data_IF_007005797871
#
_entry.id   IF_007005797871
#
_cell.length_a   1.000
_cell.length_b   1.000
_cell.length_c   1.000
_cell.angle_alpha   90.00
_cell.angle_beta   90.00
_cell.angle_gamma   90.00
#
_symmetry.space_group_name_H-M   'P 1'
#
loop_
_entity.id
_entity.type
_entity.pdbx_description
1 polymer ?
#
# COMPACT_ATOMS: atom_id res chain seq x y z
N UNK A 1 -5.59 19.22 15.84
CA UNK A 1 -5.29 18.07 14.45
C UNK A 1 -5.64 16.66 14.60
N UNK A 2 -6.70 16.58 15.36
CA UNK A 2 -7.35 15.26 15.27
C UNK A 2 -8.52 14.80 14.71
N UNK A 3 -9.41 15.81 13.85
CA UNK A 3 -10.69 16.15 12.77
C UNK A 3 -10.35 15.95 11.74
N UNK A 4 -9.06 16.57 10.99
CA UNK A 4 -9.07 16.95 9.83
C UNK A 4 -8.82 15.32 8.85
N UNK A 5 -7.89 14.48 9.13
CA UNK A 5 -7.92 13.31 9.07
C UNK A 5 -8.87 12.47 8.01
N UNK A 6 -10.04 12.33 9.02
CA UNK A 6 -11.52 11.21 8.74
C UNK A 6 -11.58 11.78 7.19
N UNK A 7 -12.20 13.23 7.19
CA UNK A 7 -12.58 14.19 7.02
C UNK A 7 -11.91 14.08 5.10
N UNK A 8 -10.74 14.46 4.69
CA UNK A 8 -9.45 13.76 3.71
C UNK A 8 -9.86 12.55 3.54
N UNK A 9 -9.72 11.42 4.31
CA UNK A 9 -10.09 10.26 3.81
C UNK A 9 -11.18 9.99 3.07
N UNK A 10 -12.33 10.75 3.48
CA UNK A 10 -13.54 9.90 3.40
C UNK A 10 -14.17 10.97 1.96
N UNK A 11 -13.23 12.04 1.60
CA UNK A 11 -13.13 12.73 0.72
C UNK A 11 -12.60 11.65 -0.52
N UNK A 12 -11.22 11.32 0.03
CA UNK A 12 -10.72 10.65 -0.90
C UNK A 12 -11.20 9.06 -1.77
N UNK A 13 -12.22 8.72 -0.86
CA UNK A 13 -13.11 7.40 -0.93
C UNK A 13 -14.15 7.89 -1.85
N UNK A 14 -15.54 9.14 -1.62
CA UNK A 14 -16.50 9.36 -2.21
C UNK A 14 -16.27 10.26 -3.96
N UNK A 15 -15.14 10.85 -4.10
CA UNK A 15 -14.52 11.61 -5.04
C UNK A 15 -14.15 10.48 -6.38
N UNK A 16 -13.56 9.90 -5.86
CA UNK A 16 -12.11 8.47 -6.54
C UNK A 16 -13.35 7.45 -6.67
N UNK A 17 -14.07 7.43 -6.86
CA UNK A 17 -15.09 6.06 -6.85
C UNK A 17 -15.89 6.18 -8.24
N UNK A 18 -15.56 7.19 -9.50
CA UNK A 18 -16.20 7.58 -10.30
C UNK A 18 -14.95 6.83 -11.28
N UNK A 19 -15.00 6.16 -12.48
CA UNK A 19 -14.62 5.41 -13.68
C UNK A 19 -13.37 5.94 -14.31
N UNK A 20 -12.61 7.00 -14.06
CA UNK A 20 -11.50 8.02 -14.76
C UNK A 20 -10.38 7.35 -13.88
N UNK A 21 -9.42 6.75 -14.64
CA UNK A 21 -8.08 6.35 -13.84
C UNK A 21 -6.88 7.73 -13.97
N UNK A 22 -7.40 8.48 -12.89
CA UNK A 22 -6.58 9.32 -12.14
C UNK A 22 -5.04 8.84 -11.40
N UNK A 23 -4.12 9.19 -11.58
CA UNK A 23 -2.91 9.15 -10.93
C UNK A 23 -2.65 9.90 -9.79
N UNK A 24 -2.29 9.44 -8.50
CA UNK A 24 -1.88 10.14 -7.51
C UNK A 24 -0.47 10.21 -7.48
N UNK A 25 0.00 11.71 -7.35
CA UNK A 25 1.31 12.02 -7.28
C UNK A 25 1.66 12.29 -6.15
N UNK A 26 2.59 11.53 -5.36
CA UNK A 26 3.01 11.93 -4.02
C UNK A 26 4.05 13.13 -3.91
N UNK A 27 3.71 14.19 -3.71
CA UNK A 27 4.98 14.81 -4.22
C UNK A 27 5.16 16.18 -2.39
N UNK A 28 6.23 16.02 -1.95
CA UNK A 28 6.99 16.71 -0.55
C UNK A 28 5.56 17.76 -0.56
N UNK A 29 5.94 18.71 -1.88
CA UNK A 29 5.75 20.03 -1.81
C UNK A 29 4.53 20.39 -2.15
N UNK A 30 3.40 19.26 -2.04
CA UNK A 30 2.11 19.61 -2.98
C UNK A 30 1.54 20.20 -1.80
N UNK A 31 0.43 21.71 -2.26
CA UNK A 31 -0.60 21.93 -1.71
C UNK A 31 -1.75 21.49 -1.55
N UNK A 32 -2.37 21.01 -1.25
CA UNK A 32 -3.98 20.27 -1.19
C UNK A 32 -4.81 21.90 -1.43
N UNK A 33 -5.15 21.75 -3.19
CA UNK A 33 -6.17 22.59 -3.14
C UNK A 33 -7.50 21.86 -3.16
N UNK A 34 -8.30 22.21 -2.21
CA UNK A 34 -9.72 21.57 -1.99
C UNK A 34 -10.37 22.05 -3.68
N UNK A 35 -10.39 23.10 -4.17
CA UNK A 35 -11.07 23.70 -5.15
C UNK A 35 -10.85 22.71 -6.63
N UNK A 36 -9.30 22.31 -6.69
CA UNK A 36 -9.07 21.74 -7.89
C UNK A 36 -9.47 20.66 -7.59
N UNK A 37 -9.61 19.42 -6.67
CA UNK A 37 -9.94 18.43 -6.27
C UNK A 37 -11.80 18.04 -6.50
N UNK A 38 -12.32 19.44 -5.76
CA UNK A 38 -13.71 19.57 -5.97
C UNK A 38 -14.32 19.94 -7.81
N UNK A 39 -13.43 20.41 -8.29
CA UNK A 39 -13.93 20.45 -10.14
C UNK A 39 -13.43 19.98 -11.16
N UNK A 40 -13.37 18.21 -10.79
CA UNK A 40 -12.87 17.02 -11.43
C UNK A 40 -13.56 16.92 -12.52
N UNK A 41 -13.35 17.84 -13.32
CA UNK A 41 -13.67 17.58 -14.99
C UNK A 41 -12.23 17.72 -15.55
N UNK A 42 -11.05 17.90 -15.39
CA UNK A 42 -9.58 18.49 -16.58
C UNK A 42 -8.34 18.04 -16.15
N UNK A 43 -8.14 17.21 -14.43
CA UNK A 43 -6.80 16.53 -13.90
C UNK A 43 -7.21 15.28 -14.52
N UNK A 44 -6.11 14.33 -14.61
CA UNK A 44 -5.63 13.48 -14.90
C UNK A 44 -4.81 12.68 -13.93
N UNK A 45 -4.19 13.92 -13.20
CA UNK A 45 -3.60 13.70 -12.24
C UNK A 45 -3.68 14.24 -10.65
N UNK A 46 -3.72 14.07 -9.89
CA UNK A 46 -3.63 14.76 -8.24
C UNK A 46 -2.53 14.44 -7.59
N UNK A 47 -1.89 15.38 -7.24
CA UNK A 47 -0.90 16.01 -6.34
C UNK A 47 -1.35 15.59 -5.07
N UNK A 48 -0.64 14.55 -4.15
CA UNK A 48 -0.66 14.83 -3.01
C UNK A 48 -0.05 15.14 -1.92
N UNK A 49 -0.21 15.52 -0.77
CA UNK A 49 1.20 15.43 0.32
C UNK A 49 1.87 14.14 0.80
N UNK A 50 2.91 13.82 0.86
CA UNK A 50 3.72 12.74 0.98
C UNK A 50 3.22 12.34 3.27
N UNK A 51 4.00 13.91 3.61
CA UNK A 51 3.70 13.95 5.08
C UNK A 51 2.53 13.70 5.66
N UNK A 52 1.45 13.90 4.98
CA UNK A 52 0.12 13.68 6.08
C UNK A 52 0.36 11.59 6.27
N UNK A 53 0.61 10.83 5.40
CA UNK A 53 0.90 9.12 5.31
C UNK A 53 2.21 8.92 5.83
N UNK A 54 2.92 9.60 6.46
CA UNK A 54 4.59 9.06 6.68
C UNK A 54 4.35 8.75 8.21
N UNK A 55 4.62 7.45 8.47
CA UNK A 55 4.77 7.51 9.89
C UNK A 55 5.70 8.50 10.72
N UNK A 56 5.67 8.88 11.56
CA UNK A 56 6.17 9.75 12.42
C UNK A 56 7.73 9.53 13.12
N UNK A 57 8.72 10.10 12.76
CA UNK A 57 10.15 9.79 13.23
C UNK A 57 10.71 8.67 11.85
N UNK A 58 9.69 8.71 11.11
CA UNK A 58 10.39 7.64 9.49
C UNK A 58 10.07 8.72 8.63
N UNK A 59 11.12 8.01 7.45
CA UNK A 59 10.95 8.93 6.07
C UNK A 59 10.41 8.14 5.29
N UNK A 60 10.31 6.99 5.22
CA UNK A 60 10.03 6.34 4.22
C UNK A 60 8.86 5.29 4.61
N UNK A 61 8.04 5.29 6.00
CA UNK A 61 7.20 4.53 5.82
C UNK A 61 5.77 4.89 6.21
N UNK A 62 5.50 4.78 4.51
CA UNK A 62 3.83 5.27 4.51
C UNK A 62 3.82 5.58 2.68
N UNK A 63 2.54 6.66 2.39
CA UNK A 63 2.95 6.58 1.00
C UNK A 63 3.49 7.58 0.12
N UNK A 64 4.64 7.06 -0.79
CA UNK A 64 5.84 7.50 -1.43
C UNK A 64 6.63 7.58 0.19
N UNK A 65 7.56 8.70 -0.09
CA UNK A 65 8.93 8.96 0.91
C UNK A 65 9.24 10.59 1.14
N UNK A 66 9.45 11.01 2.02
CA UNK A 66 10.21 11.99 2.42
C UNK A 66 11.38 12.09 2.52
N UNK A 67 12.13 11.39 1.92
CA UNK A 67 13.72 11.48 1.66
C UNK A 67 14.04 12.18 0.95
N UNK A 68 15.09 12.83 1.45
CA UNK A 68 15.82 13.93 0.30
C UNK A 68 16.55 12.93 -0.39
N UNK A 69 17.21 12.15 -0.23
CA UNK A 69 18.14 11.29 -0.94
C UNK A 69 17.82 9.41 -0.28
N UNK A 70 18.39 8.49 -1.04
CA UNK A 70 18.28 7.09 -0.59
C UNK A 70 18.76 6.20 0.70
N UNK A 71 19.63 7.55 1.55
CA UNK A 71 20.35 7.30 2.70
C UNK A 71 19.55 8.00 4.07
N UNK A 72 18.92 8.86 3.52
CA UNK A 72 18.12 9.96 4.58
C UNK A 72 16.58 9.04 5.29
N UNK A 73 17.37 8.49 6.19
CA UNK A 73 16.56 7.69 7.07
C UNK A 73 15.96 8.85 8.44
N UNK A 74 14.83 8.91 9.17
CA UNK A 74 14.20 8.91 10.30
C UNK A 74 14.94 8.47 11.19
N UNK A 75 14.43 8.84 12.82
CA UNK A 75 15.46 8.60 14.04
C UNK A 75 15.35 7.04 14.53
N UNK A 76 14.23 6.63 13.67
CA UNK A 76 13.85 5.02 13.61
C UNK A 76 14.43 4.33 12.91
N UNK A 77 15.79 4.39 12.50
CA UNK A 77 16.64 4.28 11.55
C UNK A 77 16.15 2.94 10.90
N UNK A 78 16.73 1.71 11.67
CA UNK A 78 16.04 0.21 11.45
C UNK A 78 14.84 0.10 10.86
N UNK A 79 14.03 0.25 11.25
CA UNK A 79 12.85 0.18 10.57
C UNK A 79 12.53 1.28 9.48
N UNK A 80 12.80 2.43 9.23
CA UNK A 80 12.71 3.30 8.13
C UNK A 80 13.57 2.44 6.85
N UNK A 81 14.75 1.61 7.07
CA UNK A 81 15.30 0.67 6.24
C UNK A 81 14.14 0.09 5.77
N UNK A 82 13.66 -1.18 5.74
CA UNK A 82 13.02 -1.87 5.80
C UNK A 82 11.39 -1.09 4.57
N UNK A 83 10.77 -0.14 5.57
CA UNK A 83 10.26 1.03 4.02
C UNK A 83 11.24 1.39 3.11
N UNK A 84 12.34 1.41 2.75
CA UNK A 84 13.14 2.06 2.00
C UNK A 84 13.28 0.52 0.79
N UNK A 85 13.25 -0.70 1.40
CA UNK A 85 13.35 -1.43 0.93
C UNK A 85 12.50 -2.05 0.08
N UNK A 86 11.18 -2.12 0.84
CA UNK A 86 10.14 -1.64 0.33
C UNK A 86 9.54 -1.13 -0.76
N UNK A 87 9.42 -0.14 -0.44
CA UNK A 87 9.72 1.07 -1.97
C UNK A 87 10.17 0.97 -2.83
N UNK A 88 11.48 0.46 -2.76
CA UNK A 88 12.66 0.04 -3.99
C UNK A 88 12.37 -1.57 -4.71
N UNK A 89 10.55 -2.08 -3.81
CA UNK A 89 10.15 -3.11 -5.09
C UNK A 89 10.43 -2.90 -6.64
N UNK A 90 10.94 -3.68 -7.29
CA UNK A 90 10.97 -3.56 -8.59
C UNK A 90 9.35 -4.04 -9.59
N UNK A 91 8.57 -4.52 -8.75
CA UNK A 91 7.07 -4.49 -9.41
C UNK A 91 5.99 -4.24 -8.45
N UNK A 92 5.49 -3.13 -8.91
CA UNK A 92 4.56 -2.85 -7.95
C UNK A 92 2.99 -2.58 -9.27
N UNK A 93 2.09 -1.76 -8.75
CA UNK A 93 1.27 -1.24 -9.04
C UNK A 93 0.78 -0.55 -8.19
N UNK A 94 1.15 0.66 -8.80
CA UNK A 94 0.21 2.12 -8.01
C UNK A 94 -1.49 2.15 -7.78
N UNK A 95 -1.54 2.83 -7.56
CA UNK A 95 -2.55 3.54 -6.56
C UNK A 95 -3.82 3.42 -7.63
N UNK A 96 -5.09 2.95 -8.08
CA UNK A 96 -5.98 3.15 -9.12
C UNK A 96 -5.47 2.58 -10.86
N UNK A 97 -4.11 2.68 -10.62
CA UNK A 97 -3.38 1.95 -12.00
C UNK A 97 -3.65 0.54 -12.30
N UNK A 98 -3.87 0.11 -13.41
CA UNK A 98 -4.22 -1.24 -13.80
C UNK A 98 -2.98 -1.94 -14.65
N UNK A 99 -2.24 -3.26 -13.88
CA UNK A 99 -1.50 -4.04 -14.81
C UNK A 99 -1.71 -5.48 -14.73
N UNK A 100 -1.27 -5.78 -15.56
CA UNK A 100 -1.71 -7.26 -15.66
C UNK A 100 -3.07 -7.86 -15.49
N UNK A 101 -3.78 -7.18 -16.40
CA UNK A 101 -5.39 -7.17 -15.80
C UNK A 101 -5.82 -7.21 -14.80
N UNK A 102 -4.96 -6.70 -13.31
CA UNK A 102 -5.05 -6.40 -12.33
C UNK A 102 -5.24 -4.97 -11.55
N UNK A 103 -6.23 -4.53 -11.40
CA UNK A 103 -6.67 -3.08 -11.17
C UNK A 103 -6.26 -2.89 -9.47
N UNK A 104 -5.30 -1.42 -9.01
CA UNK A 104 -5.74 -1.61 -7.57
C UNK A 104 -5.95 -0.62 -7.28
N UNK A 105 -7.41 -1.13 -6.60
CA UNK A 105 -8.81 -0.05 -6.40
C UNK A 105 -8.32 0.91 -5.30
N UNK A 106 -6.76 1.11 -4.35
CA UNK A 106 -6.37 1.31 -3.44
C UNK A 106 -5.88 2.87 -3.81
N UNK A 107 -5.70 3.95 -2.88
CA UNK A 107 -4.98 4.93 -3.09
C UNK A 107 -3.35 4.76 -3.01
N UNK A 108 -3.11 3.65 -2.35
CA UNK A 108 -1.63 3.80 -1.76
C UNK A 108 -0.69 2.14 -2.82
N UNK A 109 0.00 2.27 -3.22
CA UNK A 109 1.09 1.01 -4.02
C UNK A 109 0.75 -0.43 -3.28
N UNK A 110 0.18 -1.18 -4.52
CA UNK A 110 0.26 -2.25 -3.96
C UNK A 110 1.53 -3.24 -4.86
N UNK A 111 2.24 -4.21 -3.76
CA UNK A 111 3.71 -4.63 -4.55
C UNK A 111 3.76 -6.16 -4.94
N UNK A 112 4.25 -6.79 -5.22
CA UNK A 112 4.80 -8.66 -5.90
C UNK A 112 5.09 -9.06 -3.92
N UNK A 113 4.36 -9.98 -4.06
CA UNK A 113 3.71 -10.77 -2.85
C UNK A 113 5.26 -10.50 -1.97
N UNK A 114 6.37 -11.23 -3.09
CA UNK A 114 7.74 -11.32 -2.47
C UNK A 114 8.33 -9.99 -1.70
N UNK A 115 7.76 -9.17 -2.03
CA UNK A 115 8.07 -7.52 -1.49
C UNK A 115 7.22 -7.45 -0.15
N UNK A 116 6.42 -7.91 0.10
CA UNK A 116 6.31 -8.01 0.72
C UNK A 116 6.38 -8.90 1.98
N UNK A 117 6.14 -10.08 1.55
CA UNK A 117 7.29 -11.29 2.38
C UNK A 117 8.46 -10.45 2.92
N UNK A 118 9.31 -10.22 2.20
CA UNK A 118 10.50 -9.52 2.69
C UNK A 118 10.37 -8.46 3.80
N UNK A 119 9.73 -7.75 3.34
CA UNK A 119 9.03 -6.43 4.56
C UNK A 119 8.78 -6.79 5.46
N UNK A 120 7.86 -7.78 6.15
CA UNK A 120 7.12 -8.36 6.91
C UNK A 120 8.55 -9.22 8.07
N UNK A 121 9.38 -10.11 7.28
CA UNK A 121 10.31 -10.57 7.78
C UNK A 121 11.34 -9.35 8.48
N UNK A 122 11.60 -8.22 7.60
CA UNK A 122 12.62 -7.23 7.70
C UNK A 122 12.14 -6.63 9.61
N UNK A 123 10.28 -6.27 9.38
CA UNK A 123 9.99 -5.51 10.47
C UNK A 123 9.95 -6.18 11.91
N UNK A 124 9.63 -8.10 11.64
CA UNK A 124 9.95 -9.09 12.46
C UNK A 124 11.27 -9.10 12.67
N UNK A 125 12.29 -8.64 11.85
CA UNK A 125 13.70 -9.23 12.89
C UNK A 125 14.37 -7.88 13.37
N UNK A 126 14.00 -6.64 12.84
CA UNK A 126 14.27 -5.41 13.70
C UNK A 126 13.43 -4.99 15.18
N UNK A 127 11.88 -6.05 14.93
CA UNK A 127 11.19 -5.80 16.36
C UNK A 127 11.24 -4.96 17.56
N UNK A 128 10.91 -3.53 17.10
CA UNK A 128 10.85 -2.43 17.98
C UNK A 128 9.64 -2.04 17.62
N UNK A 129 8.78 -1.30 18.86
CA UNK A 129 7.54 -0.66 19.05
C UNK A 129 7.31 -0.04 17.55
N UNK A 130 7.89 0.43 17.09
CA UNK A 130 7.76 1.58 15.97
C UNK A 130 7.60 0.17 14.85
N UNK A 131 8.74 -0.79 15.02
CA UNK A 131 8.62 -1.87 13.10
C UNK A 131 7.63 -2.69 13.32
N UNK A 132 6.79 -2.80 14.78
CA UNK A 132 5.94 -3.70 14.99
C UNK A 132 4.27 -2.97 14.77
N UNK A 133 4.31 -1.87 15.36
CA UNK A 133 3.18 -0.70 14.65
C UNK A 133 2.98 -0.63 13.06
N UNK A 134 4.08 -0.49 12.39
CA UNK A 134 3.85 -0.46 11.38
C UNK A 134 3.52 -1.71 10.38
N UNK A 135 3.97 -2.90 11.08
CA UNK A 135 3.64 -4.10 10.71
C UNK A 135 1.94 -4.36 10.98
N UNK A 136 1.67 -4.25 12.23
CA UNK A 136 0.10 -4.24 12.44
C UNK A 136 -0.58 -3.29 11.73
N UNK A 137 0.02 -2.16 10.98
CA UNK A 137 -1.03 -0.93 10.27
C UNK A 137 -0.60 -1.88 9.16
N UNK A 138 0.38 -1.99 8.54
CA UNK A 138 0.27 -2.60 7.07
C UNK A 138 -0.73 -3.61 7.06
N UNK A 139 0.04 -4.95 7.31
CA UNK A 139 -0.82 -6.29 7.33
C UNK A 139 -1.91 -6.99 8.00
N UNK A 140 -1.98 -6.01 9.04
CA UNK A 140 -3.56 -5.62 9.59
C UNK A 140 -4.50 -5.33 9.52
N UNK A 141 -3.76 -3.96 9.40
CA UNK A 141 -4.55 -2.58 9.95
C UNK A 141 -5.52 -2.42 8.44
N UNK A 142 -4.70 -2.20 7.37
CA UNK A 142 -5.47 -1.42 6.07
C UNK A 142 -6.00 -2.70 5.47
N UNK A 143 -5.42 -3.89 5.27
CA UNK A 143 -6.56 -4.94 4.50
C UNK A 143 -5.54 -5.30 3.12
N UNK A 144 -4.53 -4.90 3.12
CA UNK A 144 -3.93 -4.75 1.35
C UNK A 144 -4.21 -5.96 1.15
N UNK A 145 -3.27 -6.13 -0.12
CA UNK A 145 -2.97 -7.56 -1.20
C UNK A 145 -1.94 -7.13 -1.65
N UNK A 146 -1.24 -8.54 -1.77
CA UNK A 146 -0.22 -8.20 -2.27
C UNK A 146 -0.44 -8.95 -4.08
N UNK A 147 0.68 -8.82 -5.06
CA UNK A 147 0.25 -9.93 -6.50
C UNK A 147 1.02 -10.53 -6.70
N UNK A 148 1.38 -11.65 -7.31
CA UNK A 148 1.91 -12.59 -8.06
C UNK A 148 1.79 -13.20 -9.06
N UNK A 149 2.27 -14.07 -9.98
CA UNK A 149 1.78 -14.83 -10.54
C UNK A 149 1.65 -16.26 -10.58
N UNK A 150 0.66 -17.41 -10.00
CA UNK A 150 0.47 -18.39 -9.82
C UNK A 150 -0.86 -19.28 -10.72
N UNK A 151 -0.61 -20.03 -10.52
CA UNK A 151 -2.27 -21.60 -10.84
C UNK A 151 -3.45 -20.41 -10.32
N UNK A 152 -4.41 -20.61 -11.35
CA UNK A 152 -5.65 -20.28 -11.10
C UNK A 152 -6.76 -20.79 -9.64
N UNK A 153 -6.73 -19.36 -8.37
CA UNK A 153 -7.26 -19.89 -7.35
C UNK A 153 -8.79 -20.73 -7.48
N UNK A 154 -8.55 -21.93 -6.96
CA UNK A 154 -9.97 -22.66 -7.11
C UNK A 154 -10.52 -22.70 -5.37
N UNK A 155 -9.97 -22.06 -4.55
CA UNK A 155 -10.22 -22.56 -3.35
C UNK A 155 -10.01 -21.77 -1.80
N UNK A 156 -9.92 -21.92 -0.62
CA UNK A 156 -9.37 -21.43 0.09
C UNK A 156 -9.03 -22.41 0.88
N UNK A 157 -7.70 -22.80 2.02
CA UNK A 157 -7.55 -24.51 2.41
C UNK A 157 -7.54 -23.45 4.11
N UNK A 158 -7.22 -22.45 4.24
CA UNK A 158 -6.76 -22.01 5.35
C UNK A 158 -7.33 -20.09 5.63
N UNK A 159 -7.65 -20.03 7.02
CA UNK A 159 -8.43 -18.56 6.79
C UNK A 159 -7.75 -18.03 7.81
N UNK A 160 -7.53 -16.76 8.35
CA UNK A 160 -7.70 -15.84 9.37
C UNK A 160 -9.12 -15.36 9.56
N UNK A 161 -9.67 -14.98 10.55
CA UNK A 161 -11.17 -14.34 10.76
C UNK A 161 -11.06 -13.37 11.51
N UNK A 162 -9.97 -13.08 12.35
CA UNK A 162 -9.64 -11.60 13.33
C UNK A 162 -8.62 -10.39 12.20
N UNK A 163 -8.71 -9.39 12.29
CA UNK A 163 -10.04 -8.37 12.38
C UNK A 163 -10.67 -8.93 10.98
N UNK A 164 -10.27 -9.41 10.09
CA UNK A 164 -11.34 -9.05 9.09
C UNK A 164 -10.79 -11.22 8.59
N UNK A 165 -11.68 -11.31 7.34
CA UNK A 165 -11.68 -13.02 6.38
C UNK A 165 -10.03 -12.72 5.86
N UNK A 166 -9.32 -13.25 5.65
CA UNK A 166 -8.31 -13.32 4.64
C UNK A 166 -8.17 -14.43 4.53
N UNK A 167 -7.70 -15.34 3.24
CA UNK A 167 -6.80 -16.61 3.07
C UNK A 167 -5.61 -16.58 3.28
N UNK A 168 -4.86 -17.49 3.77
CA UNK A 168 -3.73 -18.02 4.13
C UNK A 168 -2.82 -19.18 3.13
N UNK A 169 -3.94 -19.71 2.65
CA UNK A 169 -3.45 -21.13 1.67
C UNK A 169 -4.33 -21.17 0.89
N UNK A 170 -4.50 -21.14 -0.09
CA UNK A 170 -5.27 -21.19 -1.36
C UNK A 170 -5.05 -22.83 -2.22
N UNK A 171 -6.37 -23.42 -2.54
CA UNK A 171 -6.27 -24.25 -3.64
C UNK A 171 -5.97 -23.33 -5.14
N UNK A 172 -5.55 -24.60 -5.38
CA UNK A 172 -4.70 -23.99 -7.28
C UNK A 172 -4.98 -25.39 -8.45
N UNK A 173 -5.93 -24.61 -9.08
CA UNK A 173 -6.07 -25.52 -10.73
C UNK A 173 -4.39 -25.70 -11.26
N UNK A 174 -3.84 -26.64 -11.05
CA UNK A 174 -2.48 -27.03 -11.72
C UNK A 174 -2.07 -27.42 -12.85
N UNK A 175 -3.57 -27.63 -13.53
CA UNK A 175 -3.77 -27.87 -14.89
C UNK A 175 -4.09 -26.95 -16.05
N UNK A 176 -4.11 -25.66 -15.31
CA UNK A 176 -4.13 -24.42 -16.22
C UNK A 176 -2.95 -23.66 -15.79
N UNK A 177 -2.78 -22.43 -17.07
CA UNK A 177 -1.44 -22.07 -16.83
C UNK A 177 -1.39 -21.09 -15.75
N UNK A 178 -0.41 -20.48 -15.34
CA UNK A 178 -0.26 -19.70 -14.37
C UNK A 178 -1.03 -17.96 -15.04
N UNK A 179 -1.48 -17.15 -14.07
CA UNK A 179 -1.50 -15.92 -14.18
C UNK A 179 -1.80 -15.18 -13.10
N UNK A 180 -1.69 -13.28 -13.31
CA UNK A 180 -1.24 -12.79 -12.08
C UNK A 180 -2.60 -12.33 -11.03
N UNK A 181 -2.73 -13.16 -9.76
CA UNK A 181 -3.38 -12.79 -9.34
C UNK A 181 -3.64 -12.06 -8.03
N UNK A 182 -4.35 -11.64 -7.07
CA UNK A 182 -4.13 -10.83 -5.71
C UNK A 182 -4.06 -11.75 -4.35
N UNK A 183 -3.74 -11.84 -3.87
CA UNK A 183 -3.28 -12.68 -2.58
C UNK A 183 -3.17 -12.06 -1.17
N UNK A 184 -4.03 -12.33 -0.42
CA UNK A 184 -4.44 -12.17 0.91
C UNK A 184 -2.59 -11.80 1.93
N UNK A 185 -2.68 -10.67 2.68
CA UNK A 185 -1.23 -10.82 2.98
C UNK A 185 -1.35 -10.88 4.88
N UNK A 186 -1.19 -12.39 5.20
CA UNK A 186 -0.73 -12.75 6.39
C UNK A 186 -1.19 -11.45 7.33
N UNK A 187 -1.94 -11.74 8.81
CA UNK A 187 -1.77 -10.55 9.75
C UNK A 187 -0.20 -10.63 10.51
N UNK A 188 0.33 -9.78 10.95
CA UNK A 188 1.69 -9.04 11.67
C UNK A 188 1.40 -9.44 12.90
#
# INVERSE_FOLDING_TARGET
MKHIIPAVILALSFFFGKNNAFKVIWDNDAIVDLNEILNHTRSAEVRMPNWYFIYPGTKWCGAGNIAENEDDFGVYRDTDKCCRNHDFCPEIIEGYQTKYNLTNPSFYTRLHCNCDQAFYECLKTVNTRTSNQIGTLYFTGLGTKCYKEEHPITGCKKHTYFPRQKCLEYDHNTDEPKQWQWFDVPNY
#
